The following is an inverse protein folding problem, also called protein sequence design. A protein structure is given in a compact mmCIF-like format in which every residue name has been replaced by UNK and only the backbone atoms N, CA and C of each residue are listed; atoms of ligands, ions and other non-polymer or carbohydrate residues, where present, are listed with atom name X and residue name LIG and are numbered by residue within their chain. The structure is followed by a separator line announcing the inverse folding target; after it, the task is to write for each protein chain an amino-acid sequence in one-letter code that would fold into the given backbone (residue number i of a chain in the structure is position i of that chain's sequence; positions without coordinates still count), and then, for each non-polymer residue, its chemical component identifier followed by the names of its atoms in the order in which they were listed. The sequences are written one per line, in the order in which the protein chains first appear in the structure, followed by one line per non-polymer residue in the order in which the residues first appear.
data_IF_185332288974
#
_entry.id   IF_185332288974
#
_cell.length_a   1.000
_cell.length_b   1.000
_cell.length_c   1.000
_cell.angle_alpha   90.00
_cell.angle_beta   90.00
_cell.angle_gamma   90.00
#
_symmetry.space_group_name_H-M   'P 1'
#
loop_
_entity.id
_entity.type
_entity.pdbx_description
1 polymer ?
#
# COMPACT_ATOMS: atom_id res chain seq x y z
N UNK A 1 -7.68 -7.52 -9.63
CA UNK A 1 -6.50 -6.65 -8.50
C UNK A 1 -6.59 -7.57 -7.35
N UNK A 2 -5.50 -7.61 -6.84
CA UNK A 2 -5.82 -7.83 -5.27
C UNK A 2 -5.21 -6.58 -4.50
N UNK A 3 -5.51 -6.28 -3.64
CA UNK A 3 -5.38 -4.91 -2.72
C UNK A 3 -4.74 -5.61 -1.85
N UNK A 4 -3.24 -5.18 -0.84
CA UNK A 4 -2.95 -5.50 0.39
C UNK A 4 -2.76 -4.21 1.32
N UNK A 5 -3.36 -4.56 2.02
CA UNK A 5 -3.37 -3.57 3.51
C UNK A 5 -2.25 -3.66 4.46
N UNK A 6 -1.19 -3.22 4.60
CA UNK A 6 0.15 -3.72 4.83
C UNK A 6 -0.11 -2.79 6.33
N UNK A 7 -0.42 -3.77 7.39
CA UNK A 7 -0.29 -3.08 9.03
C UNK A 7 0.69 -3.47 10.07
N UNK A 8 2.02 -4.22 9.03
CA UNK A 8 2.36 -5.08 9.90
C UNK A 8 3.42 -4.56 11.20
N UNK A 9 3.71 -3.34 11.12
CA UNK A 9 4.07 -2.30 12.17
C UNK A 9 3.74 -2.07 13.18
N UNK A 10 4.56 -2.16 14.40
CA UNK A 10 4.25 -2.08 15.86
C UNK A 10 3.83 -0.27 16.19
N UNK A 11 4.05 0.81 15.56
CA UNK A 11 3.79 2.11 15.67
C UNK A 11 5.15 2.44 16.87
N UNK A 12 5.99 1.99 16.86
CA UNK A 12 7.14 2.74 18.35
C UNK A 12 6.76 4.01 18.46
N UNK A 13 6.99 5.06 17.48
CA UNK A 13 7.10 6.40 17.43
C UNK A 13 5.07 7.14 18.22
N UNK A 14 4.34 6.55 18.13
CA UNK A 14 3.09 7.12 18.61
C UNK A 14 2.67 6.50 20.33
N UNK A 15 3.97 5.71 21.01
CA UNK A 15 3.62 5.80 22.22
C UNK A 15 2.45 5.06 22.44
N UNK A 16 1.64 4.68 22.11
CA UNK A 16 0.39 3.47 22.36
C UNK A 16 0.92 2.04 22.72
N UNK A 17 0.03 1.28 23.48
CA UNK A 17 0.52 -0.01 23.82
C UNK A 17 0.07 -0.76 22.48
N UNK A 18 -0.62 0.05 21.95
CA UNK A 18 -2.03 -1.23 20.76
C UNK A 18 -0.93 -0.37 19.45
N UNK A 19 -1.22 -1.32 17.92
CA UNK A 19 -0.67 -0.69 16.86
C UNK A 19 -1.42 0.06 16.44
N UNK A 20 -0.61 1.08 15.96
CA UNK A 20 -1.13 2.58 15.44
C UNK A 20 -2.00 2.18 14.04
N UNK A 21 -2.59 1.10 13.41
CA UNK A 21 -3.34 0.56 12.50
C UNK A 21 -4.57 0.40 13.02
N UNK A 22 -4.93 0.33 14.33
CA UNK A 22 -6.11 -0.22 15.11
C UNK A 22 -6.52 1.44 16.10
N UNK A 23 -5.60 2.64 15.69
CA UNK A 23 -6.45 3.66 16.44
C UNK A 23 -7.59 4.00 15.53
N UNK A 24 -8.41 4.99 16.28
CA UNK A 24 -9.36 5.24 15.27
C UNK A 24 -9.49 6.48 14.85
N UNK A 25 -9.91 6.76 13.71
CA UNK A 25 -10.00 8.15 12.78
C UNK A 25 -11.57 8.61 12.44
N UNK A 26 -12.25 9.03 12.89
CA UNK A 26 -13.95 9.58 12.30
C UNK A 26 -14.76 8.26 12.75
N UNK A 27 -14.31 7.81 13.46
CA UNK A 27 -15.38 6.77 14.25
C UNK A 27 -14.51 4.77 13.64
N UNK A 28 -14.14 4.86 12.56
CA UNK A 28 -13.46 3.71 12.37
C UNK A 28 -11.92 3.41 12.69
N UNK A 29 -11.24 2.15 12.81
CA UNK A 29 -10.11 2.05 12.55
C UNK A 29 -9.51 2.80 11.51
N UNK A 30 -7.87 2.59 11.70
CA UNK A 30 -6.81 3.34 10.48
C UNK A 30 -6.82 1.90 9.45
N UNK A 31 -6.79 1.02 9.70
CA UNK A 31 -7.23 -0.69 8.65
C UNK A 31 -8.08 -0.79 8.21
N UNK A 32 -9.64 -0.56 8.97
CA UNK A 32 -10.72 -0.27 8.68
C UNK A 32 -11.22 1.07 7.43
N UNK A 33 -10.44 2.09 7.62
CA UNK A 33 -10.33 3.02 6.52
C UNK A 33 -10.23 2.40 5.41
N UNK A 34 -8.58 2.10 5.15
CA UNK A 34 -8.27 1.41 4.04
C UNK A 34 -9.39 0.02 3.46
N UNK A 35 -9.38 -0.31 4.35
CA UNK A 35 -10.16 -2.19 3.53
C UNK A 35 -11.46 -0.99 3.04
N UNK A 36 -12.19 -0.46 3.64
CA UNK A 36 -13.36 0.28 3.20
C UNK A 36 -13.43 1.16 2.34
N UNK A 37 -12.05 1.44 1.68
CA UNK A 37 -11.66 2.34 0.18
C UNK A 37 -11.22 1.67 -0.43
N UNK A 38 -10.76 0.23 -0.26
CA UNK A 38 -10.73 -0.94 -1.68
C UNK A 38 -12.21 -1.86 -1.73
N UNK A 39 -13.00 -1.90 -0.48
CA UNK A 39 -13.82 -3.08 -0.46
C UNK A 39 -15.19 -2.29 -1.36
N UNK A 40 -14.71 -0.65 -1.75
CA UNK A 40 -15.78 -0.14 -2.86
C UNK A 40 -15.28 0.12 -3.90
N UNK A 41 -13.93 -0.45 -4.33
CA UNK A 41 -13.55 0.54 -5.88
C UNK A 41 -13.90 -0.72 -6.47
N UNK A 42 -14.10 -0.52 -7.83
CA UNK A 42 -14.95 -1.34 -8.36
C UNK A 42 -13.98 -2.39 -9.19
N UNK A 43 -12.61 -1.67 -9.33
CA UNK A 43 -11.55 -2.61 -10.00
C UNK A 43 -10.97 -3.11 -9.13
N UNK A 44 -10.98 -3.83 -7.62
CA UNK A 44 -10.70 -4.51 -6.42
C UNK A 44 -11.71 -5.71 -6.51
N UNK A 45 -10.84 -7.00 -6.52
CA UNK A 45 -10.99 -8.03 -6.73
C UNK A 45 -11.38 -8.63 -5.03
N UNK A 46 -10.19 -8.67 -4.78
CA UNK A 46 -10.12 -9.08 -3.30
C UNK A 46 -8.92 -8.10 -2.53
N UNK A 47 -9.17 -7.87 -0.99
CA UNK A 47 -8.42 -7.77 -0.11
C UNK A 47 -8.24 -8.59 1.16
N UNK A 48 -6.96 -8.42 0.74
CA UNK A 48 -5.64 -8.88 2.09
C UNK A 48 -5.34 -7.81 2.89
N UNK A 49 -5.21 -8.56 4.06
CA UNK A 49 -4.79 -7.37 5.49
C UNK A 49 -3.70 -8.34 5.69
N UNK A 50 -2.84 -7.46 5.97
CA UNK A 50 -1.25 -7.87 6.88
C UNK A 50 -1.42 -7.21 8.40
N UNK A 51 -1.33 -7.79 9.39
CA UNK A 51 -1.39 -7.20 10.38
C UNK A 51 -0.44 -7.70 11.33
N UNK A 52 0.12 -7.33 12.36
CA UNK A 52 1.23 -7.69 13.67
C UNK A 52 0.85 -9.05 14.48
N UNK A 53 1.52 -9.68 14.39
CA UNK A 53 1.24 -11.00 15.33
C UNK A 53 0.73 -11.04 16.69
N UNK A 54 -0.61 -11.73 16.61
CA UNK A 54 -1.01 -11.20 17.62
C UNK A 54 -2.40 -10.89 17.89
N UNK A 55 -2.61 -9.86 16.40
CA UNK A 55 -3.67 -8.69 16.01
C UNK A 55 -4.50 -9.45 15.37
N UNK A 56 -4.56 -10.21 14.67
CA UNK A 56 -4.94 -11.05 13.42
C UNK A 56 -6.43 -11.65 13.37
N UNK A 57 -6.92 -11.56 14.36
CA UNK A 57 -7.85 -12.66 15.07
C UNK A 57 -8.98 -11.27 14.98
N UNK A 58 -8.50 -10.69 16.12
CA UNK A 58 -9.12 -9.09 16.30
C UNK A 58 -9.73 -8.47 15.42
N UNK A 59 -8.70 -8.24 14.10
CA UNK A 59 -8.96 -7.73 12.85
C UNK A 59 -9.98 -8.33 11.93
N UNK A 60 -10.02 -9.33 11.89
CA UNK A 60 -10.56 -10.25 11.02
C UNK A 60 -12.04 -10.01 11.90
N UNK A 61 -12.44 -10.74 13.17
CA UNK A 61 -13.50 -10.45 13.70
C UNK A 61 -14.42 -9.04 13.61
N UNK A 62 -13.56 -7.88 13.99
CA UNK A 62 -14.01 -6.59 13.35
C UNK A 62 -14.18 -6.58 12.05
N UNK A 63 -13.59 -7.00 10.90
CA UNK A 63 -13.50 -7.05 9.72
C UNK A 63 -15.28 -7.86 8.79
N UNK A 64 -15.13 -8.58 9.72
CA UNK A 64 -16.06 -9.72 9.22
C UNK A 64 -17.73 -9.02 10.02
N UNK A 65 -17.73 -8.23 10.99
CA UNK A 65 -18.73 -8.09 11.65
C UNK A 65 -19.16 -6.06 10.55
N UNK A 66 -18.23 -5.88 10.23
CA UNK A 66 -18.42 -4.42 9.34
C UNK A 66 -18.75 -4.89 8.15
N UNK A 67 -18.94 -6.46 7.17
CA UNK A 67 -19.53 -6.88 6.41
C UNK A 67 -18.90 -6.23 4.91
N UNK A 68 -17.41 -6.23 5.11
CA UNK A 68 -17.06 -6.45 4.05
C UNK A 68 -16.36 -7.57 2.91
N UNK A 69 -17.22 -7.07 1.71
CA UNK A 69 -17.20 -8.18 1.21
C UNK A 69 -16.00 -8.97 0.20
N UNK A 70 -15.09 -8.07 0.32
CA UNK A 70 -13.91 -8.33 -0.78
C UNK A 70 -12.78 -8.81 0.22
N UNK A 71 -12.80 -8.74 1.68
CA UNK A 71 -11.81 -9.13 2.39
C UNK A 71 -11.65 -10.74 2.71
N UNK A 72 -10.57 -11.46 1.79
CA UNK A 72 -10.28 -12.50 1.82
C UNK A 72 -9.82 -13.09 3.03
N UNK A 73 -8.62 -12.91 3.73
CA UNK A 73 -7.94 -13.21 4.68
C UNK A 73 -7.24 -11.79 5.61
N UNK A 74 -6.90 -12.17 6.46
CA UNK A 74 -5.88 -11.37 7.56
C UNK A 74 -5.10 -12.30 7.99
N UNK A 75 -3.96 -11.75 7.63
CA UNK A 75 -2.75 -12.65 8.13
C UNK A 75 -2.04 -12.02 8.79
N UNK A 76 -0.83 -12.72 9.70
CA UNK A 76 0.46 -12.32 10.05
C UNK A 76 1.80 -11.75 9.24
N UNK A 77 1.93 -10.57 9.52
CA UNK A 77 3.05 -9.93 8.78
C UNK A 77 4.51 -10.52 9.79
N UNK A 78 5.56 -10.15 9.02
CA UNK A 78 7.14 -10.22 9.85
C UNK A 78 7.44 -9.13 10.35
N UNK A 79 8.89 -9.44 10.68
CA UNK A 79 9.52 -8.26 11.04
C UNK A 79 9.71 -7.36 10.50
N UNK A 80 9.58 -7.05 9.62
CA UNK A 80 10.07 -5.54 8.86
C UNK A 80 8.59 -5.35 7.69
N UNK A 81 8.86 -4.33 7.40
CA UNK A 81 7.80 -4.11 5.76
C UNK A 81 8.03 -5.07 4.94
N UNK A 82 8.99 -5.27 4.38
CA UNK A 82 9.24 -6.07 3.30
C UNK A 82 8.86 -7.79 3.82
N UNK A 83 9.40 -8.23 4.84
CA UNK A 83 8.57 -9.48 5.32
C UNK A 83 7.30 -9.41 5.45
N UNK A 84 6.13 -8.45 5.52
CA UNK A 84 5.30 -8.56 5.49
C UNK A 84 4.59 -8.38 4.05
N UNK A 85 5.54 -7.52 3.05
CA UNK A 85 5.05 -7.84 1.70
C UNK A 85 5.43 -8.88 1.57
N UNK A 86 6.56 -10.14 1.74
CA UNK A 86 6.94 -10.93 1.08
C UNK A 86 5.28 -12.25 1.53
N UNK A 87 5.57 -12.18 2.85
CA UNK A 87 4.32 -12.87 3.48
C UNK A 87 3.12 -12.69 2.83
N UNK A 88 2.41 -11.35 2.63
CA UNK A 88 1.50 -11.15 1.34
C UNK A 88 1.36 -11.37 0.10
N UNK A 89 2.54 -11.49 -0.54
CA UNK A 89 2.60 -11.90 -2.15
C UNK A 89 2.79 -13.53 -1.94
N UNK A 90 3.51 -14.58 -0.74
CA UNK A 90 2.96 -15.72 -1.11
C UNK A 90 1.56 -16.26 -0.57
N UNK A 91 0.97 -15.37 0.27
CA UNK A 91 -0.43 -15.72 0.50
C UNK A 91 -1.42 -15.39 -1.14
N UNK A 92 -0.88 -14.55 -1.86
CA UNK A 92 -1.86 -14.58 -2.74
C UNK A 92 -1.21 -15.81 -3.88
N UNK A 93 0.11 -15.93 -3.91
CA UNK A 93 0.67 -16.93 -4.63
C UNK A 93 0.11 -18.11 -4.37
N UNK A 94 -0.01 -18.53 -3.51
CA UNK A 94 -0.89 -20.16 -2.58
C UNK A 94 -2.45 -19.95 -3.35
N UNK A 95 -2.69 -19.04 -3.26
CA UNK A 95 -4.42 -19.37 -3.53
C UNK A 95 -4.47 -18.94 -5.07
N UNK A 96 -4.01 -17.98 -5.74
CA UNK A 96 -3.73 -19.04 -7.65
C UNK A 96 -3.94 -20.18 -7.52
N UNK A 97 -5.22 -20.26 -8.50
CA UNK A 97 -5.62 -21.56 -8.98
C UNK A 97 -3.96 -22.24 -9.90
N UNK A 98 -3.89 -23.53 -9.09
CA UNK A 98 -2.92 -23.89 -10.18
C UNK A 98 -3.58 -24.52 -11.11
N UNK A 99 -2.68 -24.24 -12.23
CA UNK A 99 -2.61 -24.07 -14.34
C UNK A 99 -3.24 -25.63 -14.12
N UNK A 100 -4.71 -25.80 -13.84
CA UNK A 100 -5.20 -27.00 -13.58
C UNK A 100 -7.03 -27.12 -14.22
N UNK A 101 -7.52 -27.29 -15.46
CA UNK A 101 -8.23 -27.38 -16.08
C UNK A 101 -9.38 -27.19 -15.38
N UNK A 102 -10.37 -25.59 -16.43
CA UNK A 102 -11.71 -25.52 -16.11
C UNK A 102 -11.71 -23.70 -16.81
N UNK A 103 -12.46 -24.24 -17.76
CA UNK A 103 -13.03 -23.02 -18.52
C UNK A 103 -13.07 -21.68 -18.02
N UNK A 104 -12.25 -20.54 -18.53
CA UNK A 104 -12.38 -19.05 -18.87
C UNK A 104 -12.50 -17.84 -17.51
N UNK A 105 -11.69 -17.36 -17.79
CA UNK A 105 -11.79 -15.65 -18.06
C UNK A 105 -10.94 -15.17 -19.15
N UNK A 106 -10.77 -14.02 -19.66
CA UNK A 106 -11.13 -13.42 -20.76
C UNK A 106 -9.39 -13.53 -21.37
N UNK A 107 -9.30 -13.80 -22.38
CA UNK A 107 -8.14 -14.12 -23.12
C UNK A 107 -7.20 -13.36 -22.61
N UNK A 108 -5.98 -13.39 -22.10
CA UNK A 108 -4.26 -13.20 -22.25
C UNK A 108 -3.59 -12.95 -21.09
N UNK A 109 -4.75 -13.55 -19.68
CA UNK A 109 -3.55 -13.40 -18.31
C UNK A 109 -3.25 -14.86 -18.32
N UNK A 110 -2.20 -14.85 -18.15
CA UNK A 110 -1.13 -16.43 -17.63
C UNK A 110 -1.73 -16.61 -16.32
N UNK A 111 -2.45 -18.09 -15.98
CA UNK A 111 -2.90 -18.55 -14.79
C UNK A 111 -1.29 -17.70 -13.57
N UNK A 112 -1.69 -16.85 -12.68
CA UNK A 112 -0.75 -16.21 -11.65
C UNK A 112 -0.60 -14.44 -12.14
N UNK A 113 -0.85 -13.96 -12.95
CA UNK A 113 -0.57 -12.92 -13.71
C UNK A 113 -1.67 -11.56 -13.18
N UNK A 114 -1.83 -11.38 -11.78
CA UNK A 114 -3.16 -10.50 -11.72
C UNK A 114 -1.60 -9.35 -10.91
N UNK A 115 -2.81 -7.94 -10.97
CA UNK A 115 -1.94 -6.87 -10.56
C UNK A 115 -2.45 -7.00 -8.47
N UNK A 116 -1.45 -6.57 -8.29
CA UNK A 116 -1.29 -6.41 -6.93
C UNK A 116 -0.88 -4.68 -6.27
N UNK A 117 -1.98 -4.06 -5.49
CA UNK A 117 -1.52 -2.54 -4.80
C UNK A 117 -1.23 -3.26 -3.45
N UNK A 118 0.09 -2.20 -2.94
CA UNK A 118 0.64 -2.33 -1.75
C UNK A 118 0.36 -1.17 -1.20
N UNK A 119 -0.52 -1.35 -0.12
CA UNK A 119 -0.76 -0.13 0.27
C UNK A 119 -0.44 0.02 2.04
N UNK A 120 0.08 1.15 2.48
CA UNK A 120 0.07 1.09 4.08
C UNK A 120 -0.93 1.45 4.78
N UNK A 121 -1.62 0.85 5.93
CA UNK A 121 -2.45 0.77 6.64
C UNK A 121 -2.60 2.29 7.39
N UNK A 122 -1.27 2.57 7.64
CA UNK A 122 -1.35 3.75 8.17
C UNK A 122 -1.54 5.14 7.71
N UNK A 123 -2.15 5.25 5.98
CA UNK A 123 -2.95 6.12 4.98
C UNK A 123 -4.47 5.97 4.73
N UNK A 124 -5.10 6.64 6.24
CA UNK A 124 -6.54 5.99 5.89
C UNK A 124 -7.19 7.30 5.37
N UNK A 125 -6.66 7.53 4.56
CA UNK A 125 -7.52 8.63 3.64
C UNK A 125 -7.43 8.52 2.33
N UNK A 126 -7.10 7.32 2.23
CA UNK A 126 -6.89 6.64 0.73
C UNK A 126 -8.19 7.65 -0.48
N UNK A 127 -7.62 7.82 -1.71
CA UNK A 127 -8.97 8.65 -2.48
C UNK A 127 -9.26 7.08 -3.77
N UNK A 128 -10.74 7.67 -3.95
CA UNK A 128 -11.60 6.48 -4.80
C UNK A 128 -10.99 6.63 -5.91
N UNK A 129 -10.54 7.80 -6.65
CA UNK A 129 -9.77 8.55 -7.92
C UNK A 129 -8.09 7.58 -7.71
N UNK A 130 -7.40 7.86 -6.65
CA UNK A 130 -6.09 7.30 -6.88
C UNK A 130 -5.95 5.81 -6.52
N UNK A 131 -7.01 4.83 -6.42
CA UNK A 131 -7.44 3.59 -7.01
C UNK A 131 -7.57 3.42 -8.20
N UNK A 132 -8.62 4.01 -8.80
CA UNK A 132 -9.13 4.03 -10.12
C UNK A 132 -8.01 4.41 -11.10
N UNK A 133 -7.17 5.19 -11.11
CA UNK A 133 -5.50 5.63 -11.76
C UNK A 133 -5.13 4.76 -11.38
N UNK A 134 -4.82 4.01 -10.65
CA UNK A 134 -3.68 2.58 -10.23
C UNK A 134 -4.11 1.80 -10.77
N UNK A 135 -5.41 1.31 -10.75
CA UNK A 135 -5.58 -0.08 -11.93
C UNK A 135 -5.72 0.68 -13.16
N UNK A 136 -5.82 1.80 -13.46
CA UNK A 136 -5.88 1.88 -15.51
C UNK A 136 -4.21 2.26 -15.40
N UNK A 137 -3.29 2.13 -14.48
CA UNK A 137 -1.78 1.62 -14.54
C UNK A 137 -1.53 0.63 -15.01
N UNK A 138 -1.91 -0.19 -14.36
CA UNK A 138 -1.72 -2.05 -14.36
C UNK A 138 -2.02 -2.50 -15.44
N UNK A 139 -2.86 -2.34 -15.90
CA UNK A 139 -3.37 -2.12 -17.38
C UNK A 139 -2.49 -2.84 -18.72
N UNK A 140 -1.37 -1.30 -18.25
CA UNK A 140 -0.26 -0.89 -19.12
C UNK A 140 0.79 -0.96 -18.76
N UNK A 141 1.30 -1.00 -17.69
CA UNK A 141 2.58 -0.89 -17.43
C UNK A 141 2.31 -2.38 -16.10
N UNK A 142 3.69 -2.33 -15.68
CA UNK A 142 4.20 -3.44 -14.91
C UNK A 142 4.51 -3.03 -13.46
N UNK A 143 4.86 -1.79 -13.24
CA UNK A 143 4.16 -0.94 -11.87
C UNK A 143 4.17 -0.22 -12.30
N UNK A 144 3.82 0.65 -10.65
CA UNK A 144 3.33 1.81 -11.13
C UNK A 144 3.23 2.40 -9.83
N UNK A 145 3.78 3.79 -9.04
CA UNK A 145 4.02 4.40 -7.47
C UNK A 145 3.16 5.10 -7.62
N UNK A 146 2.44 5.31 -6.67
CA UNK A 146 2.00 6.87 -6.25
C UNK A 146 2.83 7.85 -5.67
N UNK A 147 2.54 9.19 -6.06
CA UNK A 147 3.79 10.18 -5.85
C UNK A 147 2.61 11.75 -5.83
N UNK A 148 3.58 12.55 -5.07
CA UNK A 148 3.03 14.13 -5.43
C UNK A 148 4.55 14.90 -5.32
N UNK A 149 4.35 16.16 -5.57
CA UNK A 149 5.08 16.83 -5.83
C UNK A 149 5.74 17.45 -4.42
N UNK A 150 7.13 17.32 -4.03
CA UNK A 150 8.06 17.75 -2.89
C UNK A 150 7.23 19.35 -3.09
N UNK A 151 7.12 19.76 -1.53
CA UNK A 151 6.79 21.18 -0.88
C UNK A 151 7.76 21.64 -1.14
N UNK A 152 8.10 21.33 -0.11
CA UNK A 152 9.44 21.98 0.62
C UNK A 152 11.00 21.17 -0.34
N UNK A 153 12.15 22.05 0.18
CA UNK A 153 13.54 21.81 -0.48
C UNK A 153 14.29 21.20 0.16
N UNK A 154 14.57 19.80 -0.89
CA UNK A 154 15.14 18.75 -0.33
C UNK A 154 16.71 18.67 -0.15
N UNK A 155 17.78 18.56 0.84
CA UNK A 155 19.12 18.89 0.80
C UNK A 155 19.55 17.18 0.60
N UNK A 156 20.58 17.18 0.34
CA UNK A 156 21.60 15.56 0.42
C UNK A 156 22.39 16.14 1.49
N UNK A 157 22.84 15.34 2.15
CA UNK A 157 24.22 15.71 3.77
C UNK A 157 24.40 14.54 3.64
N UNK A 158 25.33 14.64 4.11
CA UNK A 158 26.95 13.55 4.88
C UNK A 158 27.32 14.34 5.83
N UNK A 159 27.36 13.44 6.74
CA UNK A 159 27.95 14.39 8.04
C UNK A 159 27.80 14.88 8.64
N UNK A 160 26.47 15.06 8.59
CA UNK A 160 25.50 16.87 9.38
C UNK A 160 26.42 18.12 8.49
N UNK A 161 26.68 17.91 7.23
CA UNK A 161 27.02 18.74 6.41
C UNK A 161 26.09 18.84 5.08
N UNK A 162 25.26 20.22 4.64
CA UNK A 162 24.43 19.70 3.32
C UNK A 162 25.80 19.68 2.52
N UNK A 163 25.05 18.56 1.00
CA UNK A 163 26.31 18.87 -0.13
C UNK A 163 25.89 19.00 -1.37
N UNK A 164 23.91 18.48 -1.50
CA UNK A 164 23.88 19.36 -2.81
C UNK A 164 22.24 19.58 -2.45
N UNK A 165 21.53 20.02 -3.47
CA UNK A 165 19.99 20.58 -3.51
C UNK A 165 19.69 20.47 -4.67
N UNK A 166 19.16 18.88 -4.71
CA UNK A 166 18.27 18.29 -6.24
C UNK A 166 17.59 18.92 -6.34
N UNK A 167 17.29 19.80 -7.78
CA UNK A 167 15.90 20.29 -8.52
C UNK A 167 14.69 20.24 -7.92
N UNK A 168 13.87 20.85 -7.54
CA UNK A 168 12.90 19.92 -6.96
C UNK A 168 12.21 20.14 -8.10
N UNK A 169 11.71 20.32 -9.11
CA UNK A 169 10.96 20.05 -10.35
C UNK A 169 10.98 18.38 -10.69
N UNK A 170 12.04 17.78 -10.48
CA UNK A 170 12.45 16.30 -10.10
C UNK A 170 12.32 15.44 -9.69
N UNK A 171 11.57 16.45 -7.84
CA UNK A 171 11.52 15.58 -6.64
C UNK A 171 9.90 15.17 -6.24
N UNK A 172 9.84 13.72 -6.21
CA UNK A 172 8.14 13.38 -5.83
C UNK A 172 8.12 13.09 -5.01
N UNK A 173 7.43 13.12 -3.36
CA UNK A 173 7.21 11.94 -2.47
C UNK A 173 6.08 11.13 -2.83
N UNK A 174 7.24 9.64 -2.47
CA UNK A 174 6.14 8.79 -2.84
C UNK A 174 5.51 8.42 -1.81
N UNK A 175 3.73 7.63 -2.30
CA UNK A 175 2.94 7.33 -1.47
C UNK A 175 2.54 5.70 -1.51
N UNK A 176 1.26 5.40 -1.36
CA UNK A 176 0.59 4.23 -1.63
C UNK A 176 -0.70 4.21 -1.75
N UNK A 177 -0.97 3.30 -2.42
CA UNK A 177 -0.66 2.24 -3.34
C UNK A 177 0.61 2.32 -4.04
N UNK A 178 1.36 1.48 -3.76
CA UNK A 178 2.76 1.02 -4.96
C UNK A 178 1.95 -0.21 -5.41
N UNK A 179 2.19 -0.46 -6.64
CA UNK A 179 0.99 -1.03 -8.15
C UNK A 179 1.97 -1.65 -8.65
N UNK A 180 2.14 -2.99 -9.10
CA UNK A 180 2.76 -4.23 -9.80
C UNK A 180 2.12 -5.64 -10.31
N UNK A 181 2.43 -5.71 -11.51
CA UNK A 181 1.97 -7.45 -11.64
C UNK A 181 2.88 -8.11 -10.66
N UNK A 182 1.75 -9.72 -10.33
CA UNK A 182 2.54 -10.02 -8.88
C UNK A 182 3.92 -11.00 -9.66
N UNK A 183 3.82 -10.97 -10.71
CA UNK A 183 5.60 -11.64 -10.82
C UNK A 183 6.54 -10.88 -11.19
N UNK A 184 6.29 -9.65 -11.37
CA UNK A 184 7.45 -8.22 -11.11
C UNK A 184 7.93 -8.24 -9.84
N UNK A 185 7.11 -8.02 -8.76
CA UNK A 185 7.13 -7.71 -7.53
C UNK A 185 7.88 -8.95 -6.40
N UNK A 186 7.22 -10.14 -6.68
CA UNK A 186 7.78 -11.34 -6.30
C UNK A 186 9.31 -11.59 -6.69
N UNK A 187 9.43 -11.11 -7.99
CA UNK A 187 10.37 -11.33 -8.45
C UNK A 187 12.04 -10.47 -7.75
N UNK A 188 11.48 -9.60 -8.01
CA UNK A 188 11.95 -8.04 -7.24
C UNK A 188 12.22 -8.54 -5.94
N UNK A 189 11.32 -9.04 -4.57
CA UNK A 189 11.88 -9.05 -3.01
C UNK A 189 12.43 -10.63 -3.30
N UNK A 190 12.24 -11.45 -4.30
CA UNK A 190 12.62 -12.56 -4.07
C UNK A 190 14.76 -12.56 -4.03
N UNK A 191 15.00 -11.16 -5.45
CA UNK A 191 16.39 -11.24 -5.57
C UNK A 191 16.67 -10.18 -4.44
N UNK A 192 15.52 -9.30 -3.83
CA UNK A 192 16.32 -8.31 -2.69
C UNK A 192 16.91 -9.00 -1.40
N UNK A 193 15.83 -10.00 -1.00
CA UNK A 193 15.97 -11.22 -0.23
C UNK A 193 17.60 -12.02 0.05
N UNK A 194 17.97 -11.98 -1.31
CA UNK A 194 19.63 -12.25 -1.35
C UNK A 194 20.35 -11.85 -1.20
N UNK A 195 20.23 -10.38 -0.61
CA UNK A 195 20.96 -9.47 -0.37
C UNK A 195 21.00 -8.60 0.61
N UNK A 196 21.58 -8.95 1.78
CA UNK A 196 21.59 -8.08 3.03
C UNK A 196 22.02 -7.11 3.12
N UNK A 197 23.07 -6.75 2.40
CA UNK A 197 23.19 -5.28 2.47
C UNK A 197 22.31 -4.28 2.01
N UNK A 198 21.24 -4.72 1.33
CA UNK A 198 19.94 -3.75 1.30
C UNK A 198 18.73 -3.85 1.92
N UNK A 199 18.29 -2.69 2.99
CA UNK A 199 17.20 -2.49 3.32
C UNK A 199 16.56 -1.71 2.74
N UNK A 200 15.37 -1.85 1.97
CA UNK A 200 14.70 -1.37 1.34
C UNK A 200 13.63 -0.62 1.79
N UNK A 201 12.73 0.73 2.21
CA UNK A 201 11.94 1.59 2.80
C UNK A 201 10.84 1.75 1.83
N UNK A 202 10.68 1.12 0.74
CA UNK A 202 9.57 0.94 -0.04
C UNK A 202 9.46 -0.09 -0.81
N UNK A 203 8.55 -0.75 -1.98
CA UNK A 203 8.47 -1.43 -2.93
C UNK A 203 9.10 -1.11 -4.10
N UNK A 204 8.78 0.36 -4.75
CA UNK A 204 8.91 0.62 -5.47
C UNK A 204 10.72 0.67 -5.78
N UNK A 205 11.27 1.17 -4.13
CA UNK A 205 12.44 0.71 -4.32
C UNK A 205 13.48 -0.44 -4.34
N UNK A 206 12.51 -1.65 -4.42
CA UNK A 206 13.07 -2.74 -4.39
C UNK A 206 12.97 -2.73 -5.85
N UNK A 207 12.07 -2.84 -6.60
CA UNK A 207 12.12 -3.15 -8.03
C UNK A 207 12.90 -1.90 -8.88
N UNK A 208 12.83 -1.02 -8.56
CA UNK A 208 14.00 0.08 -9.25
C UNK A 208 15.51 -0.27 -9.13
N UNK A 209 15.95 -1.20 -7.97
CA UNK A 209 17.61 -1.76 -7.47
C UNK A 209 17.54 -2.83 -8.78
N UNK A 210 16.41 -3.67 -7.87
CA UNK A 210 16.74 -5.14 -8.84
C UNK A 210 16.19 -5.53 -9.84
N UNK A 211 15.64 -4.91 -10.68
CA UNK A 211 14.81 -5.13 -11.84
C UNK A 211 15.00 -3.34 -12.90
N UNK A 212 15.97 -3.04 -13.26
CA UNK A 212 16.57 -1.98 -13.80
C UNK A 212 15.60 -2.07 -14.93
N UNK A 213 15.12 -2.58 -15.77
CA UNK A 213 14.50 -2.72 -17.44
C UNK A 213 13.30 -2.49 -16.45
N UNK A 214 12.49 -2.52 -15.60
CA UNK A 214 10.99 -2.26 -15.32
C UNK A 214 10.79 -0.77 -15.24
N UNK A 215 10.05 -0.22 -15.79
CA UNK A 215 9.44 1.38 -15.42
C UNK A 215 8.63 1.77 -14.69
N UNK A 216 8.56 2.34 -13.25
CA UNK A 216 7.58 2.38 -12.56
C UNK A 216 7.06 3.58 -12.96
N UNK A 217 5.71 3.51 -13.12
CA UNK A 217 5.26 4.73 -13.82
C UNK A 217 4.55 5.31 -12.67
N UNK A 218 4.55 6.90 -12.65
CA UNK A 218 3.65 7.84 -11.38
C UNK A 218 2.35 7.64 -11.74
N UNK A 219 1.52 7.30 -11.12
CA UNK A 219 0.49 7.58 -10.90
C UNK A 219 0.37 9.56 -9.79
N UNK A 220 -0.18 10.17 -9.91
CA UNK A 220 -0.64 11.23 -9.20
C UNK A 220 -1.56 10.97 -7.98
N UNK A 221 -0.76 11.53 -7.09
CA UNK A 221 -1.32 11.36 -5.40
C UNK A 221 -2.18 12.31 -5.00
N UNK A 222 -2.25 12.52 -3.76
CA UNK A 222 -2.99 13.15 -2.88
C UNK A 222 -2.24 14.13 -1.65
N UNK A 223 -2.03 15.30 -1.49
CA UNK A 223 -1.71 16.15 -0.20
C UNK A 223 -2.73 15.08 0.86
N UNK A 224 -3.80 15.01 0.76
CA UNK A 224 -4.74 14.01 1.80
C UNK A 224 -4.20 13.17 2.11
N UNK A 225 -3.50 12.07 1.02
CA UNK A 225 -3.07 10.95 1.27
C UNK A 225 -2.25 10.72 2.41
N UNK A 226 -2.04 11.47 3.43
CA UNK A 226 -1.24 11.42 4.56
C UNK A 226 -0.50 10.17 5.19
N UNK A 227 0.46 9.77 5.36
CA UNK A 227 1.19 8.84 6.64
C UNK A 227 0.76 9.64 7.83
N UNK A 228 0.16 8.57 8.92
CA UNK A 228 0.08 8.97 9.81
C UNK A 228 1.49 8.02 10.56
N UNK A 229 1.77 9.13 11.35
CA UNK A 229 3.12 8.78 11.97
C UNK A 229 3.40 9.21 13.26
N UNK A 230 3.08 10.35 13.51
CA UNK A 230 2.89 11.01 14.72
C UNK A 230 1.68 11.22 15.31
N UNK A 231 1.64 11.31 16.66
CA UNK A 231 0.34 11.70 17.14
C UNK A 231 -0.79 13.46 16.62
N UNK A 232 0.36 14.40 15.86
CA UNK A 232 -0.10 15.28 15.35
C UNK A 232 -0.81 15.07 14.11
N UNK A 233 -0.31 13.92 12.79
CA UNK A 233 -0.74 13.84 12.32
C UNK A 233 -2.08 12.98 12.02
N UNK A 234 -2.63 12.94 13.24
CA UNK A 234 -4.30 12.02 13.19
C UNK A 234 -5.22 13.06 13.56
N UNK A 235 -4.84 14.25 14.53
CA UNK A 235 -5.69 15.94 13.82
C UNK A 235 -5.56 16.64 13.07
N UNK A 236 -4.30 16.13 12.02
CA UNK A 236 -4.97 16.91 10.87
C UNK A 236 -5.55 15.84 9.85
N UNK A 237 -5.50 14.94 10.21
CA UNK A 237 -6.48 13.83 9.24
C UNK A 237 -7.50 13.33 9.38
N UNK A 238 -8.13 13.64 10.63
CA UNK A 238 -9.73 14.18 11.12
C UNK A 238 -10.22 15.87 10.62
N UNK A 239 -8.98 16.56 10.83
CA UNK A 239 -10.14 17.60 9.89
C UNK A 239 -9.79 17.57 8.33
N UNK A 240 -9.19 16.68 8.40
CA UNK A 240 -9.12 16.11 6.53
C UNK A 240 -10.61 15.70 6.08
N UNK A 241 -10.91 14.97 7.14
CA UNK A 241 -12.46 14.38 6.98
C UNK A 241 -13.15 14.87 6.97
N UNK A 242 -13.46 16.06 8.10
CA UNK A 242 -14.13 16.87 8.18
C UNK A 242 -15.01 17.49 7.05
N UNK A 243 -13.76 17.78 6.62
CA UNK A 243 -13.69 18.99 5.15
C UNK A 243 -14.39 18.08 4.14
N UNK A 244 -14.36 16.65 3.98
CA UNK A 244 -14.90 15.82 3.08
C UNK A 244 -16.18 15.48 3.00
N UNK A 245 -16.63 15.56 4.59
CA UNK A 245 -18.11 15.33 4.75
C UNK A 245 -18.93 16.74 4.55
N UNK A 246 -18.57 17.61 4.31
CA UNK A 246 -19.13 18.88 4.20
C UNK A 246 -19.58 19.81 2.89
N UNK A 247 -18.34 18.58 1.39
CA UNK A 247 -18.32 18.66 0.64
C UNK A 247 -19.33 18.08 -0.27
N UNK A 248 -20.75 18.61 -1.10
CA UNK A 248 -21.43 17.75 -1.62
C UNK A 248 -20.52 16.93 -2.53
N UNK A 249 -21.31 15.54 -2.85
CA UNK A 249 -20.86 15.32 -4.21
C UNK A 249 -20.98 15.87 -5.38
N UNK A 250 -19.49 15.66 -6.28
CA UNK A 250 -19.66 16.28 -7.30
C UNK A 250 -20.78 16.17 -8.55
N UNK A 251 -21.44 16.75 -8.99
CA UNK A 251 -22.07 16.92 -10.14
C UNK A 251 -21.98 15.65 -11.46
#
# INVERSE_FOLDING_TARGET
MVAVVLGGGVGRRLGAGTPKQLLTLGGQTLVERCVAAFDRAPGIDEVLVVMPRGYTGQVEAMLAGAGYRKVTAVIEGGATRPDSTRAALAAIAARAPSAGTGAGPAAGAAAGDCGVLLHDAARPLLDQRIIADCVAALRVHDAAGVAVPASDTIVVTENGVMRSMPRRETLLRCQTPQCFRLPVITRAHELAAADPGFAPTDDCGVVLRYLPDVEVHIVPGSERNIKITYPGDLVIAEAALAERAERPPPE
#
